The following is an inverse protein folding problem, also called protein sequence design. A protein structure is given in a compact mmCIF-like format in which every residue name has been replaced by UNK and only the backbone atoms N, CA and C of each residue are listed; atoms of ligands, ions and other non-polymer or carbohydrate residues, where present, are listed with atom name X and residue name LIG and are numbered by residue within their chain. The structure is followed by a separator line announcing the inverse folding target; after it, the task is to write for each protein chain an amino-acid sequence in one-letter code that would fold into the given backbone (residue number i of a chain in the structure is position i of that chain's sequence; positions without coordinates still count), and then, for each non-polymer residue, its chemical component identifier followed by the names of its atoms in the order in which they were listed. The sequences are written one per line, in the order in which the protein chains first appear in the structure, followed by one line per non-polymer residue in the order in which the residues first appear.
data_IF_221549541607
#
_entry.id   IF_221549541607
#
_cell.length_a   1.000
_cell.length_b   1.000
_cell.length_c   1.000
_cell.angle_alpha   90.00
_cell.angle_beta   90.00
_cell.angle_gamma   90.00
#
_symmetry.space_group_name_H-M   'P 1'
#
loop_
_entity.id
_entity.type
_entity.pdbx_description
1 polymer ?
#
# COMPACT_ATOMS: atom_id res chain seq x y z
N UNK A 1 -16.98 0.89 -10.96
CA UNK A 1 -17.14 1.95 -9.47
C UNK A 1 -16.61 1.14 -8.45
N UNK A 2 -17.31 -0.47 -7.91
CA UNK A 2 -16.18 -0.99 -7.13
C UNK A 2 -14.90 -1.13 -7.44
N UNK A 3 -14.51 -1.01 -8.46
CA UNK A 3 -12.68 -1.50 -8.36
C UNK A 3 -11.92 -0.03 -7.27
N UNK A 4 -12.64 1.22 -7.75
CA UNK A 4 -12.01 2.50 -7.38
C UNK A 4 -11.66 1.90 -5.45
N UNK A 5 -13.23 1.70 -4.87
CA UNK A 5 -13.59 1.92 -3.30
C UNK A 5 -12.12 0.63 -3.27
N UNK A 6 -12.16 -0.49 -3.75
CA UNK A 6 -11.45 -2.03 -3.45
C UNK A 6 -9.87 -1.55 -3.48
N UNK A 7 -9.23 -0.94 -4.42
CA UNK A 7 -7.93 -0.18 -5.28
C UNK A 7 -7.49 0.53 -4.18
N UNK A 8 -8.84 1.56 -3.31
CA UNK A 8 -8.40 2.45 -2.22
C UNK A 8 -8.44 2.01 -1.21
N UNK A 9 -9.14 0.78 -0.81
CA UNK A 9 -9.11 0.29 0.41
C UNK A 9 -7.85 -0.71 0.71
N UNK A 10 -7.00 -1.02 -0.41
CA UNK A 10 -5.91 -2.17 -0.63
C UNK A 10 -4.68 -1.51 -0.46
N UNK A 11 -4.74 -0.02 -1.05
CA UNK A 11 -3.76 1.08 -1.13
C UNK A 11 -3.46 1.22 0.20
N UNK A 12 -4.54 1.58 1.17
CA UNK A 12 -4.00 2.08 2.28
C UNK A 12 -4.06 1.35 3.44
N UNK A 13 -4.37 0.00 3.43
CA UNK A 13 -4.13 -1.21 4.22
C UNK A 13 -2.91 -1.78 4.47
N UNK A 14 -2.57 -1.99 2.71
CA UNK A 14 -0.79 -2.17 2.15
C UNK A 14 0.08 -2.04 3.07
N UNK A 15 -0.09 -0.22 3.30
CA UNK A 15 0.66 0.95 3.64
C UNK A 15 0.89 0.93 4.83
N UNK A 16 -0.42 0.48 5.69
CA UNK A 16 -0.11 0.67 7.24
C UNK A 16 0.51 -0.80 7.40
N UNK A 17 0.50 -2.23 7.15
CA UNK A 17 0.68 -2.92 7.53
C UNK A 17 1.77 -3.51 6.61
N UNK A 18 2.81 -2.77 5.63
CA UNK A 18 3.79 -2.34 5.42
C UNK A 18 3.83 -3.80 4.21
N UNK A 19 3.04 -3.94 3.47
CA UNK A 19 2.86 -5.21 2.79
C UNK A 19 4.14 -4.45 1.87
N UNK A 20 5.05 -5.66 1.32
CA UNK A 20 6.09 -5.95 0.27
C UNK A 20 5.39 -6.60 -0.61
N UNK A 21 6.09 -6.36 -1.99
CA UNK A 21 6.45 -7.67 -2.97
C UNK A 21 5.38 -7.31 -4.07
N UNK A 22 4.80 -6.50 -4.10
CA UNK A 22 3.69 -5.81 -4.56
C UNK A 22 3.60 -5.80 -6.17
N UNK A 23 3.64 -6.47 -7.00
CA UNK A 23 3.97 -6.80 -8.50
C UNK A 23 2.31 -7.09 -9.00
N UNK A 24 2.62 -6.69 -10.47
CA UNK A 24 1.33 -7.06 -11.23
C UNK A 24 0.56 -8.39 -10.69
N UNK A 25 1.84 -9.22 -10.99
CA UNK A 25 0.80 -10.69 -10.68
C UNK A 25 0.14 -10.91 -8.76
N UNK A 26 0.43 -9.73 -8.39
CA UNK A 26 -0.28 -10.04 -6.67
C UNK A 26 -1.25 -8.84 -6.70
N UNK A 27 -1.68 -8.55 -8.19
CA UNK A 27 -2.60 -7.48 -8.22
C UNK A 27 -4.02 -8.73 -8.87
N UNK A 28 -4.58 -8.66 -8.29
CA UNK A 28 -6.18 -9.55 -9.09
C UNK A 28 -7.60 -8.53 -9.56
N UNK A 29 -7.86 -8.77 -10.42
CA UNK A 29 -9.03 -8.10 -11.04
C UNK A 29 -10.40 -9.26 -11.39
N UNK A 30 -10.89 -9.28 -10.63
CA UNK A 30 -11.99 -9.94 -11.19
C UNK A 30 -13.07 -9.83 -12.35
N UNK A 31 -13.91 -10.58 -13.05
CA UNK A 31 -14.62 -10.18 -14.23
C UNK A 31 -15.59 -9.45 -13.41
N UNK A 32 -15.76 -8.94 -12.04
CA UNK A 32 -17.38 -8.70 -12.12
C UNK A 32 -16.90 -7.01 -11.25
N UNK A 33 -15.71 -6.30 -11.21
CA UNK A 33 -14.83 -5.95 -11.02
C UNK A 33 -14.28 -5.10 -9.68
N UNK A 34 -14.32 -6.37 -8.84
CA UNK A 34 -13.65 -7.01 -7.76
C UNK A 34 -11.77 -6.82 -7.79
N UNK A 35 -11.40 -5.64 -7.09
CA UNK A 35 -10.07 -5.91 -7.11
C UNK A 35 -9.39 -6.15 -5.97
N UNK A 36 -8.31 -6.81 -5.67
CA UNK A 36 -7.80 -6.91 -4.28
C UNK A 36 -6.12 -7.64 -4.80
N UNK A 37 -5.74 -7.55 -3.34
CA UNK A 37 -4.34 -8.37 -3.30
C UNK A 37 -4.40 -9.90 -3.32
N UNK A 38 -3.15 -10.31 -3.67
CA UNK A 38 -3.07 -12.04 -3.08
C UNK A 38 -1.35 -11.96 -2.59
N UNK A 39 -0.92 -13.35 -2.12
CA UNK A 39 0.30 -13.38 -1.46
C UNK A 39 0.62 -12.50 -0.42
N UNK A 40 0.71 -12.28 0.19
CA UNK A 40 1.19 -11.64 2.07
C UNK A 40 2.55 -12.36 2.58
N UNK A 41 2.97 -13.00 2.01
CA UNK A 41 4.50 -13.82 2.07
C UNK A 41 5.67 -12.66 2.86
N UNK A 42 5.36 -11.01 2.42
CA UNK A 42 5.91 -9.60 3.03
C UNK A 42 5.15 -9.08 3.29
N UNK A 43 5.52 -8.80 4.91
CA UNK A 43 4.52 -7.77 5.75
C UNK A 43 5.88 -7.29 6.78
N UNK A 44 5.27 -5.45 7.10
CA UNK A 44 6.08 -5.17 7.97
C UNK A 44 6.79 -4.16 7.30
N UNK A 45 6.92 -4.05 6.43
CA UNK A 45 8.19 -2.99 5.73
C UNK A 45 9.27 -4.28 5.19
N UNK A 46 9.12 -5.78 5.08
CA UNK A 46 10.13 -6.41 4.01
C UNK A 46 9.69 -6.57 2.96
N UNK A 47 10.40 -6.50 1.94
CA UNK A 47 10.37 -6.04 0.89
C UNK A 47 11.84 -7.08 -0.11
N UNK A 48 11.22 -8.22 -1.56
CA UNK A 48 13.21 -8.34 -1.88
C UNK A 48 12.93 -7.65 -2.70
N UNK A 49 12.84 -6.20 -2.85
CA UNK A 49 13.26 -5.50 -3.74
C UNK A 49 13.89 -4.67 -2.91
N UNK A 50 15.39 -4.04 -3.24
CA UNK A 50 16.10 -2.50 -2.50
C UNK A 50 15.32 -1.72 -2.73
N UNK A 51 14.52 -0.66 -1.94
CA UNK A 51 14.04 0.67 -1.76
C UNK A 51 12.46 0.47 -2.49
N UNK A 52 11.68 -0.47 -1.97
CA UNK A 52 10.36 -0.45 -2.02
C UNK A 52 9.84 0.59 -2.38
N UNK A 53 8.61 1.24 -3.01
CA UNK A 53 8.24 2.39 -2.67
C UNK A 53 6.89 1.77 -1.74
N UNK A 54 6.58 2.86 -0.39
CA UNK A 54 5.48 2.52 0.48
C UNK A 54 4.39 2.31 0.62
N UNK A 55 3.71 3.22 -0.72
CA UNK A 55 2.82 3.07 -1.22
C UNK A 55 2.55 2.54 -2.74
N UNK A 56 1.73 1.40 -2.85
CA UNK A 56 1.57 0.79 -4.93
C UNK A 56 0.48 1.08 -5.00
N UNK A 57 0.83 2.31 -6.32
CA UNK A 57 0.17 2.83 -7.22
C UNK A 57 0.55 2.68 -8.47
N UNK A 58 0.35 1.57 -9.44
CA UNK A 58 1.46 1.33 -10.50
C UNK A 58 0.87 1.81 -11.59
N UNK A 59 1.38 2.44 -12.91
CA UNK A 59 0.80 2.97 -14.46
C UNK A 59 -0.49 2.39 -14.66
N UNK A 60 -0.29 1.07 -14.57
CA UNK A 60 -1.45 0.27 -14.94
C UNK A 60 -2.76 0.54 -14.58
N UNK A 61 -2.72 0.52 -13.05
CA UNK A 61 -3.83 1.13 -11.87
C UNK A 61 -4.44 3.09 -12.27
N UNK A 62 -3.77 3.46 -12.52
CA UNK A 62 -3.71 5.02 -13.33
C UNK A 62 -4.31 5.02 -14.46
N UNK A 63 -3.69 4.30 -15.59
CA UNK A 63 -4.41 4.78 -16.88
C UNK A 63 -5.82 3.85 -16.56
N UNK A 64 -5.94 2.20 -16.13
CA UNK A 64 -7.16 1.97 -15.53
C UNK A 64 -8.45 2.84 -15.74
N UNK A 65 -7.89 4.05 -14.75
CA UNK A 65 -8.78 4.87 -13.69
C UNK A 65 -8.63 5.82 -15.11
N UNK A 66 -8.60 5.91 -16.21
CA UNK A 66 -8.09 6.76 -16.98
C UNK A 66 -7.26 7.87 -17.12
N UNK A 67 -6.36 7.98 -16.55
CA UNK A 67 -5.45 8.64 -16.81
C UNK A 67 -5.05 9.59 -14.74
N UNK A 68 -3.84 10.36 -14.62
CA UNK A 68 -4.02 11.20 -13.52
C UNK A 68 -4.84 12.34 -12.99
N UNK A 69 -5.32 12.88 -14.57
CA UNK A 69 -6.32 14.07 -14.39
C UNK A 69 -7.38 13.30 -14.32
N UNK A 70 -7.90 12.02 -14.76
CA UNK A 70 -9.06 11.75 -14.62
C UNK A 70 -10.40 11.98 -13.35
N UNK A 71 -11.54 12.06 -13.33
CA UNK A 71 -12.56 12.30 -12.50
C UNK A 71 -12.28 10.47 -11.59
N UNK A 72 -12.11 9.92 -12.26
CA UNK A 72 -12.17 8.46 -11.31
C UNK A 72 -10.70 8.48 -10.57
N UNK A 73 -9.20 8.47 -11.21
CA UNK A 73 -8.20 9.07 -10.08
C UNK A 73 -8.01 9.95 -9.12
N UNK A 74 -8.98 10.96 -9.42
CA UNK A 74 -9.34 12.01 -8.59
C UNK A 74 -10.14 11.09 -6.91
N UNK A 75 -10.72 10.93 -7.34
CA UNK A 75 -11.86 9.91 -6.48
C UNK A 75 -11.26 8.66 -6.02
N UNK A 76 -10.22 8.27 -6.42
CA UNK A 76 -9.23 7.45 -5.82
C UNK A 76 -9.35 7.64 -5.02
N UNK A 77 -7.66 8.97 -4.78
CA UNK A 77 -6.96 9.85 -4.30
C UNK A 77 -7.96 10.41 -2.89
N UNK A 78 -9.09 10.80 -3.06
CA UNK A 78 -9.91 11.11 -2.34
C UNK A 78 -10.60 9.89 -1.26
N UNK A 79 -11.32 9.16 -1.69
CA UNK A 79 -11.53 7.23 -1.13
C UNK A 79 -9.72 7.24 0.02
N UNK A 80 -8.78 7.60 -0.38
CA UNK A 80 -7.14 6.84 0.26
C UNK A 80 -7.67 7.65 1.45
N UNK A 81 -7.63 9.14 1.17
CA UNK A 81 -7.61 9.79 2.34
C UNK A 81 -8.65 9.65 3.39
N UNK A 82 -10.18 9.48 2.64
CA UNK A 82 -11.15 8.95 3.63
C UNK A 82 -10.50 7.71 4.74
N UNK A 83 -10.54 6.99 3.71
CA UNK A 83 -9.98 5.58 4.40
C UNK A 83 -8.51 5.73 5.83
N UNK A 84 -7.25 6.34 5.13
CA UNK A 84 -6.69 6.63 6.11
C UNK A 84 -6.86 7.29 7.36
N UNK A 85 -7.83 8.33 7.10
CA UNK A 85 -8.24 9.40 8.48
C UNK A 85 -9.13 8.02 9.50
N UNK A 86 -10.04 7.25 8.28
CA UNK A 86 -10.62 6.35 9.48
C UNK A 86 -9.95 5.40 10.04
N UNK A 87 -8.91 4.96 9.30
CA UNK A 87 -8.32 3.88 10.07
C UNK A 87 -7.00 4.47 11.21
N UNK A 88 -7.16 5.47 10.87
CA UNK A 88 -6.07 6.40 11.70
C UNK A 88 -6.71 6.80 13.26
N UNK A 89 -7.71 7.20 12.94
CA UNK A 89 -9.04 7.49 14.29
C UNK A 89 -9.17 6.01 14.99
N UNK A 90 -9.25 5.45 14.61
CA UNK A 90 -9.06 3.71 15.24
C UNK A 90 -7.82 3.12 15.55
N UNK A 91 -7.13 3.70 15.65
CA UNK A 91 -5.41 2.84 15.38
C UNK A 91 -5.38 2.00 16.68
N UNK A 92 -5.47 2.35 17.54
CA UNK A 92 -5.42 1.77 18.79
C UNK A 92 -6.24 0.74 18.75
N UNK A 93 -7.12 0.06 17.94
CA UNK A 93 -7.63 -0.87 17.85
C UNK A 93 -6.76 -1.70 16.59
N UNK A 94 -6.47 -1.10 15.95
CA UNK A 94 -5.48 -2.19 15.17
C UNK A 94 -4.02 -2.19 15.67
N UNK A 95 -3.68 -1.70 16.82
CA UNK A 95 -2.44 -1.92 16.84
C UNK A 95 -2.40 -3.01 18.14
N UNK A 96 -4.02 -2.87 18.66
CA UNK A 96 -4.21 -3.79 19.52
C UNK A 96 -4.30 -5.38 19.04
N UNK A 97 -4.93 -5.02 17.84
CA UNK A 97 -4.80 -6.99 17.13
C UNK A 97 -3.32 -7.45 16.46
N UNK A 98 -2.75 -6.31 16.43
CA UNK A 98 -1.12 -6.22 15.65
C UNK A 98 -0.35 -7.01 16.77
N UNK A 99 -0.87 -6.55 18.29
CA UNK A 99 -0.14 -6.99 19.95
C UNK A 99 -0.53 -8.08 19.69
N UNK A 100 -1.78 -8.61 19.59
CA UNK A 100 -2.36 -10.06 19.00
C UNK A 100 -1.43 -11.23 18.60
N UNK A 101 -1.50 -10.50 17.46
CA UNK A 101 -0.41 -11.49 16.06
C UNK A 101 0.85 -11.85 16.82
N UNK A 102 1.48 -10.87 17.75
CA UNK A 102 2.99 -11.54 17.76
C UNK A 102 3.12 -12.48 18.25
N UNK A 103 1.72 -13.07 19.49
CA UNK A 103 2.03 -14.73 19.43
C UNK A 103 2.02 -15.66 18.31
N UNK A 104 1.48 -15.21 17.29
CA UNK A 104 0.73 -15.90 15.91
C UNK A 104 2.10 -16.47 15.13
N UNK A 105 2.64 -17.55 15.11
CA UNK A 105 3.83 -18.44 14.10
C UNK A 105 3.63 -17.45 12.92
N UNK A 106 4.17 -16.41 12.65
CA UNK A 106 3.89 -15.39 11.61
C UNK A 106 5.54 -14.90 11.47
N UNK A 107 5.98 -15.44 9.93
CA UNK A 107 7.29 -15.50 10.30
C UNK A 107 8.01 -14.40 10.39
N UNK A 108 7.55 -13.45 9.82
CA UNK A 108 7.67 -11.66 9.91
C UNK A 108 7.78 -10.93 11.22
N UNK A 109 6.39 -11.64 11.72
CA UNK A 109 6.33 -10.69 13.16
C UNK A 109 7.54 -11.74 14.32
N UNK A 110 7.55 -12.68 14.15
CA UNK A 110 8.47 -13.79 14.51
C UNK A 110 9.93 -13.17 15.12
N UNK A 111 10.15 -12.69 13.09
CA UNK A 111 11.71 -12.45 13.49
C UNK A 111 12.13 -11.19 14.27
N UNK A 112 11.15 -9.89 14.39
CA UNK A 112 11.01 -9.01 14.74
C UNK A 112 9.84 -8.76 15.52
N UNK A 113 9.86 -9.63 16.95
CA UNK A 113 7.79 -9.24 17.44
C UNK A 113 7.98 -7.81 18.27
N UNK A 114 9.00 -7.39 18.91
CA UNK A 114 8.99 -6.25 19.64
C UNK A 114 8.94 -4.72 18.95
N UNK A 115 9.36 -4.67 17.44
CA UNK A 115 9.11 -3.95 16.34
C UNK A 115 7.94 -3.90 15.42
N UNK A 116 6.96 -5.08 15.37
CA UNK A 116 6.23 -5.28 14.68
C UNK A 116 4.67 -4.39 14.91
N UNK A 117 4.80 -3.98 16.22
CA UNK A 117 3.62 -2.78 16.83
C UNK A 117 4.27 -1.42 16.15
N UNK A 118 5.61 -1.26 16.27
CA UNK A 118 5.77 -0.16 16.37
C UNK A 118 6.27 0.24 15.13
N UNK A 119 6.22 -1.06 14.05
CA UNK A 119 6.34 -0.44 12.67
C UNK A 119 5.01 -0.48 11.82
N UNK A 120 4.16 -0.48 12.52
CA UNK A 120 2.66 -0.43 12.02
C UNK A 120 2.25 1.15 12.78
N UNK A 121 2.50 1.42 14.27
CA UNK A 121 2.62 2.67 14.50
C UNK A 121 2.72 3.86 13.58
N UNK A 122 4.03 3.95 13.24
CA UNK A 122 4.43 4.74 12.76
C UNK A 122 4.27 5.10 11.59
N UNK A 123 3.37 4.50 10.61
CA UNK A 123 2.32 4.63 9.78
C UNK A 123 1.38 5.56 10.21
N UNK A 124 1.06 5.12 10.76
CA UNK A 124 -0.52 6.15 11.27
C UNK A 124 -0.21 7.43 11.51
N UNK A 125 1.49 7.94 12.22
CA UNK A 125 1.74 9.28 12.72
C UNK A 125 0.93 9.89 13.73
N UNK A 126 0.47 9.30 14.50
CA UNK A 126 -0.16 9.57 15.65
C UNK A 126 0.28 11.39 16.57
N UNK A 127 1.37 11.61 16.35
CA UNK A 127 1.97 12.90 17.05
C UNK A 127 2.12 13.81 16.10
N UNK A 128 1.16 13.60 15.03
CA UNK A 128 1.18 15.34 13.72
C UNK A 128 -0.53 15.44 14.28
N UNK A 129 -1.07 16.04 13.17
CA UNK A 129 -2.45 16.75 13.21
C UNK A 129 -2.64 15.26 11.79
N UNK A 130 -4.39 15.63 12.07
CA UNK A 130 -5.06 14.78 10.75
C UNK A 130 -4.78 15.33 9.83
N UNK A 131 -4.41 16.29 9.77
CA UNK A 131 -4.45 16.85 8.40
C UNK A 131 -2.77 16.72 7.76
N UNK A 132 -2.06 17.31 8.72
CA UNK A 132 -0.49 17.07 8.51
C UNK A 132 -0.13 15.03 8.12
N UNK A 133 -0.96 14.34 8.68
CA UNK A 133 -0.86 12.80 8.70
C UNK A 133 -1.70 12.19 7.09
N UNK A 134 -2.78 13.04 6.45
CA UNK A 134 -3.32 12.65 5.12
C UNK A 134 -1.81 13.41 4.55
N UNK A 135 -2.22 14.61 4.57
CA UNK A 135 -0.93 15.57 3.68
C UNK A 135 -0.14 14.58 3.26
N UNK A 136 1.38 14.50 4.34
CA UNK A 136 1.76 13.58 4.15
C UNK A 136 1.91 12.03 3.57
N UNK A 137 0.22 11.04 3.97
CA UNK A 137 0.00 10.37 3.36
C UNK A 137 -0.13 10.48 1.79
N UNK A 138 -0.93 11.62 1.17
CA UNK A 138 -1.18 12.38 -0.20
C UNK A 138 -0.15 12.59 -1.34
N UNK A 139 1.37 12.98 -0.30
CA UNK A 139 2.96 13.17 -0.92
C UNK A 139 3.43 11.60 -1.06
N UNK A 140 3.35 10.48 -0.72
CA UNK A 140 3.44 9.43 -0.95
C UNK A 140 2.89 8.62 -2.02
N UNK A 141 1.80 8.92 -2.42
CA UNK A 141 0.80 8.47 -3.65
C UNK A 141 1.07 9.14 -4.88
N UNK A 142 1.90 10.68 -4.73
CA UNK A 142 2.54 11.18 -5.12
C UNK A 142 3.95 10.78 -6.18
N UNK A 143 4.31 10.63 -4.97
CA UNK A 143 6.14 10.01 -5.23
C UNK A 143 6.00 8.38 -6.01
N UNK A 144 5.15 7.83 -5.56
CA UNK A 144 4.99 6.32 -5.89
C UNK A 144 4.90 6.42 -7.59
N UNK A 145 4.02 7.28 -7.99
CA UNK A 145 3.62 7.36 -9.19
C UNK A 145 4.37 7.63 -10.55
N UNK A 146 5.51 8.49 -10.00
CA UNK A 146 7.32 8.65 -10.85
C UNK A 146 7.54 7.56 -10.24
N UNK A 147 8.15 7.51 -9.21
CA UNK A 147 9.33 5.92 -8.89
C UNK A 147 8.43 4.65 -9.75
N UNK A 148 7.39 4.62 -9.26
CA UNK A 148 6.92 2.90 -10.27
C UNK A 148 7.16 3.31 -11.97
N UNK A 149 6.99 4.15 -12.55
CA UNK A 149 7.28 4.26 -14.19
C UNK A 149 8.54 3.98 -14.14
N UNK A 150 9.56 4.74 -13.45
CA UNK A 150 11.39 4.33 -13.77
C UNK A 150 11.40 2.88 -13.44
N UNK A 151 11.02 2.34 -12.14
CA UNK A 151 11.14 0.98 -11.73
C UNK A 151 10.35 -0.02 -12.88
N UNK A 152 9.46 0.13 -13.48
CA UNK A 152 8.54 -0.62 -14.18
C UNK A 152 9.62 -0.88 -15.90
N UNK A 153 10.54 0.50 -16.32
CA UNK A 153 11.05 0.62 -17.20
C UNK A 153 12.20 -0.48 -17.07
N UNK A 154 13.13 0.03 -15.62
CA UNK A 154 14.40 -0.61 -15.67
C UNK A 154 14.10 -2.44 -15.61
N UNK A 155 12.75 -3.21 -15.16
CA UNK A 155 11.84 -4.28 -14.79
C UNK A 155 12.39 -4.62 -16.55
N UNK A 156 11.28 -3.96 -17.65
CA UNK A 156 11.33 -4.22 -18.96
C UNK A 156 12.74 -4.38 -19.21
N UNK A 157 13.75 -3.39 -19.30
CA UNK A 157 15.10 -3.15 -19.68
C UNK A 157 15.90 -4.74 -19.40
N UNK A 158 15.94 -4.87 -17.81
CA UNK A 158 16.25 -6.06 -17.76
C UNK A 158 15.95 -7.39 -17.80
N UNK A 159 14.78 -7.50 -18.03
CA UNK A 159 13.63 -9.03 -18.71
C UNK A 159 14.77 -8.84 -20.03
N UNK A 160 14.40 -7.92 -20.87
CA UNK A 160 15.12 -8.20 -22.16
C UNK A 160 16.33 -8.63 -22.39
N UNK A 161 17.25 -7.97 -21.05
CA UNK A 161 18.52 -8.81 -21.45
C UNK A 161 18.92 -10.27 -20.96
N UNK A 162 17.81 -10.73 -20.52
CA UNK A 162 17.63 -12.04 -19.46
C UNK A 162 17.07 -12.75 -20.92
N UNK A 163 16.31 -12.85 -21.99
CA UNK A 163 16.10 -13.47 -23.12
C UNK A 163 17.72 -13.64 -24.23
#
# INVERSE_FOLDING_TARGET
MVCIHNAAGYCVITYLLGVGDRHLDNLMLAPDGHFFHVDFSYILGRDPKPFPPPVKVCKEMVDAMGGASSVYYMRFKKLCHITFACLRKNANLILNLVSLMVEANIPDIRAEPDKAVLKVQEKFLLDVSEEQAVAHFESLLRDTSYLSSMFDRLHNVAQYFRQ
#
